data_IF_623657604642
#
_entry.id   IF_623657604642
#
_cell.length_a   1.000
_cell.length_b   1.000
_cell.length_c   1.000
_cell.angle_alpha   90.00
_cell.angle_beta   90.00
_cell.angle_gamma   90.00
#
_symmetry.space_group_name_H-M   'P 1'
#
loop_
_entity.id
_entity.type
_entity.pdbx_description
1 polymer ?
#
# COMPACT_ATOMS: atom_id res chain seq x y z
N UNK A 1 -9.86 -28.05 5.64
CA UNK A 1 -10.52 -26.82 6.22
C UNK A 1 -10.22 -25.48 6.81
N UNK A 2 -9.56 -26.04 8.24
CA UNK A 2 -9.12 -24.49 9.29
C UNK A 2 -7.94 -23.37 8.60
N UNK A 3 -7.49 -24.34 8.14
CA UNK A 3 -6.25 -23.47 7.16
C UNK A 3 -6.78 -21.79 6.25
N UNK A 4 -7.67 -22.78 5.20
CA UNK A 4 -8.27 -21.96 4.59
C UNK A 4 -9.33 -20.57 5.46
N UNK A 5 -10.04 -21.07 6.43
CA UNK A 5 -10.73 -20.09 7.11
C UNK A 5 -9.80 -19.29 7.97
N UNK A 6 -8.40 -19.42 8.48
CA UNK A 6 -8.00 -18.41 9.23
C UNK A 6 -7.25 -17.68 7.95
N UNK A 7 -7.15 -17.89 6.37
CA UNK A 7 -6.43 -17.53 5.66
C UNK A 7 -7.73 -16.28 5.31
N UNK A 8 -8.97 -16.61 4.53
CA UNK A 8 -9.88 -15.60 4.61
C UNK A 8 -10.09 -14.52 5.74
N UNK A 9 -9.99 -14.96 7.32
CA UNK A 9 -10.20 -13.80 8.12
C UNK A 9 -8.99 -12.88 8.11
N UNK A 10 -7.91 -13.53 8.04
CA UNK A 10 -6.92 -12.54 7.92
C UNK A 10 -6.61 -11.43 6.88
N UNK A 11 -7.33 -11.88 5.16
CA UNK A 11 -7.41 -11.68 4.35
C UNK A 11 -8.41 -10.30 4.34
N UNK A 12 -9.55 -10.32 5.01
CA UNK A 12 -10.59 -9.61 5.49
C UNK A 12 -10.24 -8.92 6.28
N UNK A 13 -9.79 -8.92 6.84
CA UNK A 13 -9.27 -8.30 8.02
C UNK A 13 -7.89 -7.07 7.72
N UNK A 14 -7.44 -7.10 7.22
CA UNK A 14 -6.26 -6.42 6.48
C UNK A 14 -7.05 -5.62 5.69
N UNK A 15 -8.08 -6.00 4.39
CA UNK A 15 -8.91 -5.20 3.60
C UNK A 15 -9.56 -4.10 4.70
N UNK A 16 -9.82 -4.62 5.87
CA UNK A 16 -11.00 -3.55 6.30
C UNK A 16 -10.10 -2.46 6.94
N UNK A 17 -9.10 -2.93 7.49
CA UNK A 17 -7.93 -1.79 8.75
C UNK A 17 -7.73 -1.32 7.43
N UNK A 18 -7.42 -1.79 6.31
CA UNK A 18 -6.42 -0.56 5.51
C UNK A 18 -7.97 0.63 4.87
N UNK A 19 -9.12 -0.30 4.39
CA UNK A 19 -10.32 0.71 4.46
C UNK A 19 -10.37 1.86 5.44
N UNK A 20 -10.65 1.15 6.47
CA UNK A 20 -10.86 2.01 7.79
C UNK A 20 -9.96 2.87 7.90
N UNK A 21 -8.58 2.73 7.73
CA UNK A 21 -7.71 3.42 8.12
C UNK A 21 -7.86 4.55 6.84
N UNK A 22 -8.27 4.73 5.46
CA UNK A 22 -8.25 5.26 4.81
C UNK A 22 -9.62 6.37 4.85
N UNK A 23 -10.90 5.78 5.17
CA UNK A 23 -11.86 6.16 5.64
C UNK A 23 -11.79 7.24 6.40
N UNK A 24 -11.05 6.82 7.57
CA UNK A 24 -10.98 7.84 9.37
C UNK A 24 -10.02 9.03 8.61
N UNK A 25 -8.90 8.80 7.53
CA UNK A 25 -8.29 10.27 7.46
C UNK A 25 -8.61 10.58 6.21
N UNK A 26 -9.75 10.34 5.85
CA UNK A 26 -10.27 10.49 4.07
C UNK A 26 -9.77 12.36 3.50
N UNK A 27 -9.80 13.27 4.86
CA UNK A 27 -9.42 14.89 4.66
C UNK A 27 -8.09 14.85 4.28
N UNK A 28 -6.90 13.72 4.48
CA UNK A 28 -5.88 13.76 3.93
C UNK A 28 -5.26 13.00 2.81
N UNK A 29 -6.15 11.89 2.82
CA UNK A 29 -5.90 10.87 1.47
C UNK A 29 -6.76 10.49 0.12
N UNK A 30 -7.00 11.74 0.01
CA UNK A 30 -8.05 12.29 -1.48
C UNK A 30 -7.69 13.66 -1.54
N UNK A 31 -6.71 14.26 -1.14
CA UNK A 31 -6.28 15.50 -1.51
C UNK A 31 -4.81 15.56 -2.34
N UNK A 32 -4.75 16.92 -3.49
CA UNK A 32 -3.31 16.94 -3.83
C UNK A 32 -2.22 16.47 -3.45
N UNK A 33 -2.00 16.64 -2.04
CA UNK A 33 -1.07 15.88 -1.32
C UNK A 33 -1.64 15.11 -0.55
N UNK A 34 -1.86 13.87 -1.04
CA UNK A 34 -2.09 12.85 -0.49
C UNK A 34 -1.50 11.80 0.56
N UNK A 35 -1.58 11.89 1.69
CA UNK A 35 -1.22 10.98 2.49
C UNK A 35 -1.36 9.57 3.63
N UNK A 36 -1.60 8.47 2.47
CA UNK A 36 -2.23 7.89 2.70
C UNK A 36 -1.56 6.25 3.72
N UNK A 37 -1.85 7.11 4.80
CA UNK A 37 -1.58 6.48 6.07
C UNK A 37 -1.96 4.66 5.95
N UNK A 38 -2.89 4.35 5.26
CA UNK A 38 -3.10 3.00 4.58
C UNK A 38 -2.01 1.97 4.12
N UNK A 39 -1.43 2.92 3.34
CA UNK A 39 -0.40 2.26 2.49
C UNK A 39 0.88 1.77 3.10
N UNK A 40 1.08 2.06 4.79
CA UNK A 40 1.42 1.35 5.57
C UNK A 40 1.72 -0.12 5.31
N UNK A 41 0.49 -0.84 5.37
CA UNK A 41 0.49 -2.14 5.33
C UNK A 41 0.85 -2.71 3.99
N UNK A 42 1.11 -2.10 2.83
CA UNK A 42 1.44 -2.35 2.04
C UNK A 42 2.60 -3.07 1.69
N UNK A 43 3.43 -2.89 3.13
CA UNK A 43 4.60 -3.36 3.23
C UNK A 43 4.53 -4.44 4.34
N UNK A 44 3.27 -5.02 4.46
CA UNK A 44 3.24 -6.05 5.24
C UNK A 44 3.25 -7.49 4.14
N UNK A 45 2.80 -7.17 3.02
CA UNK A 45 3.27 -7.97 2.20
C UNK A 45 4.86 -8.74 1.98
N UNK A 46 5.74 -7.82 2.33
CA UNK A 46 7.08 -8.17 2.31
C UNK A 46 7.54 -9.11 3.48
N UNK A 47 6.54 -8.85 4.73
CA UNK A 47 7.03 -10.08 5.44
C UNK A 47 5.99 -11.59 5.18
N UNK A 48 4.95 -11.58 4.34
CA UNK A 48 3.74 -12.30 4.45
C UNK A 48 3.20 -11.96 2.78
N UNK A 49 3.80 -12.40 1.25
CA UNK A 49 3.28 -12.28 0.28
C UNK A 49 1.75 -12.41 0.13
N UNK A 50 1.22 -13.49 0.75
CA UNK A 50 -0.20 -13.66 0.85
C UNK A 50 -1.48 -12.57 1.28
N UNK A 51 -0.50 -11.71 1.83
CA UNK A 51 -1.53 -10.88 2.43
C UNK A 51 -1.58 -9.68 1.45
N UNK A 52 -1.36 -9.80 -0.33
CA UNK A 52 -1.15 -9.09 -1.03
C UNK A 52 -3.19 -8.95 -2.05
N UNK A 53 -3.81 -10.06 -1.43
CA UNK A 53 -4.82 -10.27 -1.71
C UNK A 53 -5.76 -9.56 -1.02
N UNK A 54 -5.44 -9.07 0.67
CA UNK A 54 -6.09 -8.53 0.97
C UNK A 54 -5.89 -6.93 1.29
N UNK A 55 -4.61 -6.66 0.52
CA UNK A 55 -4.05 -4.72 0.52
C UNK A 55 -4.99 -4.49 -0.71
N UNK A 56 -5.06 -5.54 -1.84
CA UNK A 56 -5.63 -4.84 -3.49
C UNK A 56 -7.26 -5.07 -3.11
N UNK A 57 -7.77 -5.94 -2.39
CA UNK A 57 -8.85 -5.60 -1.74
C UNK A 57 -9.43 -4.20 -0.68
N UNK A 58 -8.65 -4.53 -0.19
CA UNK A 58 -8.61 -2.87 0.71
C UNK A 58 -8.53 -1.71 -0.07
N UNK A 59 -8.07 -1.68 -0.80
CA UNK A 59 -7.77 -0.10 -1.71
C UNK A 59 -8.84 -0.44 -2.63
N UNK A 60 -9.45 -1.33 -3.38
CA UNK A 60 -10.50 -1.48 -3.74
C UNK A 60 -11.90 -0.79 -2.81
N UNK A 61 -12.04 -1.33 -1.82
CA UNK A 61 -12.80 -1.03 -0.88
C UNK A 61 -12.88 0.82 -0.26
N UNK A 62 -11.50 0.80 0.30
CA UNK A 62 -10.92 2.55 0.02
C UNK A 62 -11.40 3.17 -0.52
N UNK A 63 -11.59 3.10 -2.29
CA UNK A 63 -11.83 3.71 -3.17
C UNK A 63 -12.83 3.80 -3.47
N UNK A 64 -13.87 3.32 -2.86
CA UNK A 64 -15.26 2.84 -3.01
C UNK A 64 -16.21 4.46 -2.47
N UNK A 65 -15.24 4.75 -1.41
CA UNK A 65 -15.85 6.23 -0.56
C UNK A 65 -15.12 7.07 -1.59
N UNK A 66 -13.99 7.37 -2.78
CA UNK A 66 -12.95 8.40 -3.35
C UNK A 66 -14.01 9.52 -4.17
N UNK A 67 -13.80 11.03 -3.83
CA UNK A 67 -14.61 11.38 -4.79
C UNK A 67 -14.27 11.19 -6.42
N UNK A 68 -13.10 10.82 -6.71
CA UNK A 68 -12.72 10.26 -7.83
C UNK A 68 -13.50 9.34 -9.01
N UNK A 69 -14.55 8.44 -7.72
CA UNK A 69 -15.36 7.33 -8.33
C UNK A 69 -14.08 6.38 -8.94
N UNK A 70 -15.28 6.07 -10.05
CA UNK A 70 -14.62 4.08 -10.53
C UNK A 70 -13.07 4.20 -11.09
N UNK A 71 -12.63 5.52 -11.58
CA UNK A 71 -11.35 5.49 -11.92
C UNK A 71 -10.51 5.41 -10.64
N UNK A 72 -10.66 5.61 -9.46
CA UNK A 72 -9.74 5.40 -8.90
C UNK A 72 -9.40 4.18 -8.43
N UNK A 73 -10.84 3.51 -8.27
CA UNK A 73 -10.94 2.04 -8.26
C UNK A 73 -10.10 1.27 -9.06
N UNK A 74 -9.88 1.75 -10.29
CA UNK A 74 -9.20 1.26 -11.11
C UNK A 74 -7.77 1.35 -11.33
N UNK A 75 -7.59 2.39 -11.25
CA UNK A 75 -6.07 3.40 -11.19
C UNK A 75 -4.95 2.52 -9.52
N UNK A 76 -5.62 3.32 -8.57
CA UNK A 76 -5.78 2.48 -7.47
C UNK A 76 -4.87 1.34 -7.26
N UNK A 77 -6.35 0.67 -7.39
CA UNK A 77 -6.43 -0.97 -6.86
C UNK A 77 -4.77 -1.75 -7.92
N UNK A 78 -4.96 -1.32 -9.48
CA UNK A 78 -3.85 -1.69 -10.24
C UNK A 78 -2.43 -1.06 -9.70
N UNK A 79 -2.48 0.30 -9.30
CA UNK A 79 -1.26 0.77 -8.63
C UNK A 79 -0.60 -0.17 -7.80
N UNK A 80 -1.58 -0.46 -6.31
CA UNK A 80 -1.35 -1.11 -5.08
C UNK A 80 -0.70 -2.69 -5.69
N UNK A 81 -1.49 -3.31 -6.91
CA UNK A 81 -1.19 -4.56 -7.28
C UNK A 81 0.22 -4.62 -7.89
N UNK A 82 0.58 -3.59 -8.93
CA UNK A 82 2.04 -3.77 -9.26
C UNK A 82 3.22 -3.37 -8.14
N UNK A 83 2.79 -2.59 -7.38
CA UNK A 83 3.76 -2.10 -5.64
C UNK A 83 4.08 -3.55 -4.91
N UNK A 84 2.76 -4.52 -4.64
CA UNK A 84 3.12 -5.60 -3.96
C UNK A 84 3.83 -6.54 -5.16
N UNK A 85 3.67 -6.60 -6.25
CA UNK A 85 4.52 -7.56 -7.31
C UNK A 85 5.44 -7.03 -7.09
N UNK A 86 6.11 -5.89 -7.20
CA UNK A 86 7.52 -5.51 -7.04
C UNK A 86 8.21 -5.75 -5.20
N UNK A 87 7.02 -5.62 -4.24
CA UNK A 87 7.46 -5.92 -2.96
C UNK A 87 8.07 -7.19 -2.51
N UNK A 88 7.22 -7.92 -2.77
CA UNK A 88 7.59 -9.49 -3.34
C UNK A 88 8.71 -9.95 -4.30
N UNK A 89 8.81 -9.05 -5.10
CA UNK A 89 9.96 -9.54 -6.19
C UNK A 89 11.02 -9.27 -5.35
N UNK A 90 11.47 -8.06 -4.98
CA UNK A 90 12.66 -7.26 -4.13
C UNK A 90 13.03 -8.58 -2.84
N UNK A 91 11.64 -9.15 -2.26
CA UNK A 91 12.01 -9.67 -1.03
C UNK A 91 12.17 -11.10 -1.62
N UNK A 92 12.02 -11.86 -2.32
CA UNK A 92 12.76 -13.08 -3.58
C UNK A 92 14.03 -12.65 -3.53
N UNK A 93 14.45 -11.70 -4.41
CA UNK A 93 15.80 -11.68 -4.64
C UNK A 93 16.81 -10.84 -3.16
N UNK A 94 16.55 -10.23 -2.17
CA UNK A 94 17.59 -9.69 -1.50
C UNK A 94 17.14 -10.37 0.20
N UNK A 95 16.12 -11.15 0.20
CA UNK A 95 15.42 -11.85 1.59
C UNK A 95 14.90 -10.68 2.38
N UNK A 96 14.54 -11.12 3.42
CA UNK A 96 13.84 -10.64 4.61
C UNK A 96 15.07 -9.26 5.29
N UNK A 97 15.73 -8.08 4.87
CA UNK A 97 16.59 -7.78 5.78
C UNK A 97 16.09 -5.92 5.65
N UNK A 98 16.82 -5.12 5.97
CA UNK A 98 16.54 -3.87 6.39
C UNK A 98 16.51 -2.88 4.91
N UNK A 99 17.99 -3.56 4.17
CA UNK A 99 18.13 -2.75 3.18
C UNK A 99 16.96 -3.18 2.21
N UNK A 100 16.69 -4.90 2.11
CA UNK A 100 15.22 -5.27 0.99
C UNK A 100 13.89 -4.38 1.52
N UNK A 101 13.73 -4.35 2.72
CA UNK A 101 12.31 -3.29 3.09
C UNK A 101 12.44 -2.19 2.52
N UNK A 102 13.90 -1.52 2.47
CA UNK A 102 13.74 0.64 1.94
C UNK A 102 13.55 0.35 0.14
N UNK A 103 14.31 -0.70 0.22
CA UNK A 103 14.05 -0.99 -1.70
C UNK A 103 12.67 -1.32 -1.75
N UNK A 104 11.63 -2.10 -1.35
CA UNK A 104 10.92 -2.47 -1.21
C UNK A 104 9.64 -1.32 -0.90
N UNK A 105 9.80 -0.73 0.16
CA UNK A 105 8.68 0.57 -0.28
C UNK A 105 8.82 1.13 -1.15
N UNK A 106 10.06 1.70 -2.29
CA UNK A 106 10.12 2.67 -3.22
C UNK A 106 8.95 2.21 -4.57
N UNK A 107 8.84 1.22 -4.21
CA UNK A 107 7.55 0.05 -5.40
C UNK A 107 6.35 0.63 -4.92
N UNK A 108 5.27 1.03 -3.97
CA UNK A 108 4.32 2.12 -3.68
C UNK A 108 4.53 3.27 -4.21
N UNK A 109 6.00 4.10 -3.87
CA UNK A 109 5.88 5.47 -4.23
C UNK A 109 5.73 5.40 -5.91
N UNK A 110 6.22 4.86 -6.89
CA UNK A 110 6.76 4.38 -8.05
C UNK A 110 5.70 4.78 -8.25
N UNK A 111 4.80 3.14 -8.15
CA UNK A 111 3.34 3.04 -8.49
C UNK A 111 2.61 4.22 -8.39
N UNK A 112 2.26 4.51 -7.45
CA UNK A 112 1.38 5.80 -7.14
C UNK A 112 1.77 6.83 -7.76
N UNK A 113 2.76 7.27 -7.13
CA UNK A 113 3.51 8.97 -8.40
C UNK A 113 3.28 8.75 -9.88
N UNK A 114 3.22 7.48 -10.36
CA UNK A 114 2.69 7.14 -11.62
C UNK A 114 1.96 7.27 -12.00
N UNK A 115 0.72 6.02 -11.49
CA UNK A 115 -0.25 6.01 -11.72
C UNK A 115 -1.66 6.35 -11.57
N UNK A 116 -1.27 7.08 -10.46
CA UNK A 116 -2.63 7.89 -9.74
C UNK A 116 -2.01 9.71 -9.72
N UNK A 117 -0.83 9.62 -10.22
CA UNK A 117 -0.11 11.04 -10.79
C UNK A 117 -0.90 11.45 -12.10
N UNK A 118 -1.13 10.42 -13.09
CA UNK A 118 -1.55 10.93 -13.86
C UNK A 118 -3.19 10.67 -14.04
N UNK A 119 -3.96 9.56 -13.28
CA UNK A 119 -4.82 9.95 -13.30
C UNK A 119 -5.46 11.53 -12.55
N UNK A 120 -4.64 12.05 -11.75
CA UNK A 120 -4.84 13.46 -11.32
C UNK A 120 -4.55 14.43 -12.42
N UNK A 121 -3.56 14.16 -13.38
CA UNK A 121 -3.81 14.74 -14.38
C UNK A 121 -4.64 15.07 -15.36
N UNK A 122 -5.02 13.35 -15.23
CA UNK A 122 -6.27 13.33 -16.59
C UNK A 122 -7.88 14.41 -15.89
N UNK A 123 -8.14 13.71 -14.93
CA UNK A 123 -9.38 14.56 -13.68
C UNK A 123 -9.20 15.73 -13.71
N UNK A 124 -8.23 16.79 -13.48
CA UNK A 124 -7.71 17.98 -13.18
C UNK A 124 -7.03 18.67 -14.06
N UNK A 125 -6.92 18.18 -15.33
CA UNK A 125 -5.82 18.83 -16.68
C UNK A 125 -4.78 19.48 -15.96
N UNK A 126 -3.94 18.79 -15.00
CA UNK A 126 -3.13 19.83 -14.41
C UNK A 126 -1.81 19.02 -14.63
N UNK A 127 -0.51 19.72 -14.35
CA UNK A 127 0.72 19.21 -15.32
C UNK A 127 1.51 18.03 -14.73
N UNK A 128 1.25 16.85 -15.33
CA UNK A 128 2.05 15.30 -14.70
C UNK A 128 2.98 14.89 -13.60
N UNK A 129 3.58 16.24 -14.49
CA UNK A 129 5.31 16.15 -13.03
C UNK A 129 4.97 16.69 -11.77
N UNK A 130 4.15 17.56 -11.93
CA UNK A 130 3.46 18.10 -10.47
C UNK A 130 2.77 17.08 -9.59
N UNK A 131 1.89 16.77 -10.20
CA UNK A 131 0.72 15.37 -9.56
C UNK A 131 1.84 14.38 -8.71
N UNK A 132 2.46 13.45 -10.09
CA UNK A 132 3.40 12.58 -9.53
C UNK A 132 4.26 13.23 -8.73
N UNK A 133 4.99 14.54 -8.81
CA UNK A 133 5.53 14.51 -7.45
C UNK A 133 4.90 14.82 -5.98
N UNK A 134 4.13 15.06 -5.95
CA UNK A 134 3.35 15.24 -4.47
C UNK A 134 2.67 14.32 -4.17
N UNK A 135 2.15 13.21 -5.42
CA UNK A 135 1.67 12.09 -4.86
C UNK A 135 2.69 11.41 -4.39
N UNK A 136 3.82 11.36 -4.99
CA UNK A 136 5.28 10.63 -4.93
C UNK A 136 6.06 11.08 -3.51
N UNK A 137 6.05 12.50 -2.96
CA UNK A 137 6.32 13.08 -1.72
C UNK A 137 5.46 12.54 -0.54
N UNK A 138 3.81 12.44 -0.53
CA UNK A 138 3.13 11.95 0.48
C UNK A 138 3.36 10.50 0.21
N UNK A 139 3.17 9.84 -0.36
CA UNK A 139 3.57 8.05 -0.62
C UNK A 139 4.93 7.76 0.20
N UNK A 140 5.92 8.89 -0.64
CA UNK A 140 7.55 8.63 0.58
C UNK A 140 7.35 8.98 1.79
N UNK A 141 7.05 9.60 2.07
CA UNK A 141 6.80 10.20 3.60
C UNK A 141 6.32 9.24 4.58
N UNK A 142 5.25 8.55 3.99
CA UNK A 142 4.38 7.62 4.99
C UNK A 142 5.06 5.92 4.46
N UNK A 143 4.94 5.75 3.52
CA UNK A 143 5.70 4.04 3.41
C UNK A 143 6.90 4.33 3.43
N UNK A 144 8.07 5.28 2.75
CA UNK A 144 9.36 4.93 3.82
C UNK A 144 9.67 5.19 4.79
N UNK A 145 9.53 6.82 5.46
CA UNK A 145 9.80 6.91 6.36
C UNK A 145 8.87 6.17 7.43
N UNK A 146 7.62 6.15 7.68
CA UNK A 146 6.91 5.58 8.92
C UNK A 146 6.55 4.47 8.62
N UNK A 147 6.22 3.42 7.25
CA UNK A 147 6.00 2.22 6.91
C UNK A 147 7.65 1.14 6.93
N UNK A 148 8.87 2.10 6.65
CA UNK A 148 10.38 0.93 6.86
C UNK A 148 10.23 0.90 8.36
N UNK A 149 10.14 1.81 9.20
CA UNK A 149 10.40 2.18 10.73
C UNK A 149 9.49 1.28 11.57
N UNK A 150 8.42 1.15 10.93
CA UNK A 150 6.89 0.19 11.65
C UNK A 150 7.57 -1.45 11.28
N UNK A 151 7.78 -1.95 9.94
CA UNK A 151 7.51 -2.96 9.59
C UNK A 151 9.43 -3.32 9.97
N UNK A 152 10.25 -2.58 9.67
CA UNK A 152 11.52 -2.89 10.55
C UNK A 152 11.41 -3.61 11.95
N UNK A 153 10.84 -2.58 12.72
CA UNK A 153 10.46 -3.13 14.41
C UNK A 153 10.32 -4.47 14.51
N UNK A 154 9.03 -4.58 13.35
CA UNK A 154 7.93 -5.81 13.58
C UNK A 154 8.69 -7.06 13.33
N UNK A 155 10.03 -6.81 11.64
CA UNK A 155 10.99 -8.02 11.59
C UNK A 155 11.89 -8.40 12.55
N UNK A 156 12.21 -7.17 13.83
CA UNK A 156 13.25 -7.80 14.78
C UNK A 156 12.17 -8.68 15.98
N UNK A 157 11.10 -9.17 15.91
CA UNK A 157 10.85 -9.46 16.42
C UNK A 157 10.32 -10.58 15.72
N UNK A 158 10.90 -12.40 16.57
CA UNK A 158 10.57 -12.89 15.46
C UNK A 158 9.10 -13.71 16.41
N UNK A 159 8.82 -13.69 17.24
CA UNK A 159 7.27 -14.11 17.53
C UNK A 159 6.06 -12.61 17.14
N UNK A 160 6.53 -11.71 16.48
CA UNK A 160 5.21 -10.79 15.68
C UNK A 160 5.76 -11.36 14.46
N UNK A 161 6.44 -11.78 13.83
CA UNK A 161 6.99 -12.15 12.37
C UNK A 161 5.78 -13.43 12.33
N UNK A 162 6.53 -14.35 13.00
CA UNK A 162 5.66 -15.81 13.50
C UNK A 162 4.04 -15.86 13.12
N UNK A 163 3.44 -14.90 13.92
CA UNK A 163 2.26 -14.65 14.39
C UNK A 163 1.60 -13.92 13.06
N UNK A 164 2.64 -13.42 12.08
CA UNK A 164 2.28 -12.81 10.40
C UNK A 164 2.21 -13.52 9.71
N UNK A 165 3.02 -14.60 9.61
CA UNK A 165 3.06 -15.18 8.36
C UNK A 165 1.73 -16.65 8.34
N UNK A 166 2.10 -17.43 7.74
CA UNK A 166 1.31 -18.45 6.89
C UNK A 166 1.72 -19.64 7.37
#
# INVERSE_FOLDING_TARGET
MKRNNRFITRTALIAAVYAALTYAFAWMSYEQIQFRISEVLVLFAFIEPRYGLGLVLGCILANLASPFGVIDIAVGSFATFLAIVFIVKIRKLFGLNKKALIIASLGPVITNALLVGAELTYLFNTPFLLNALYVGAGEFAVVVFIGTVVVNLIMKNNVLVEKLSF
#
